data_IF_330985120676
#
_entry.id   IF_330985120676
#
_cell.length_a   1.000
_cell.length_b   1.000
_cell.length_c   1.000
_cell.angle_alpha   90.00
_cell.angle_beta   90.00
_cell.angle_gamma   90.00
#
_symmetry.space_group_name_H-M   'P 1'
#
loop_
_entity.id
_entity.type
_entity.pdbx_description
1 polymer ?
#
# COMPACT_ATOMS: atom_id res chain seq x y z
N UNK A 1 -6.49 -6.43 -13.30
CA UNK A 1 -4.79 -7.19 -12.86
C UNK A 1 -4.75 -8.49 -12.92
N UNK A 2 -3.91 -9.46 -13.46
CA UNK A 2 -3.66 -10.79 -13.40
C UNK A 2 -2.55 -11.50 -12.60
N UNK A 3 -1.80 -10.24 -11.86
CA UNK A 3 -1.47 -10.69 -10.64
C UNK A 3 -1.91 -10.42 -9.02
N UNK A 4 -1.12 -10.21 -7.96
CA UNK A 4 -1.30 -9.27 -7.14
C UNK A 4 -1.43 -8.29 -6.54
N UNK A 5 -1.69 -7.58 -5.75
CA UNK A 5 -1.40 -6.06 -5.04
C UNK A 5 -0.52 -6.01 -3.87
N UNK A 6 0.96 -6.09 -4.65
CA UNK A 6 1.95 -6.40 -3.21
C UNK A 6 1.88 -4.82 -2.23
N UNK A 7 1.32 -4.88 -1.02
CA UNK A 7 1.25 -3.75 -0.36
C UNK A 7 2.68 -3.80 0.47
N UNK A 8 3.42 -3.00 0.71
CA UNK A 8 4.14 -2.29 1.70
C UNK A 8 4.36 -0.87 2.11
N UNK A 9 4.24 -0.35 3.82
CA UNK A 9 5.11 0.39 4.26
C UNK A 9 6.05 0.58 5.09
N UNK A 10 6.58 1.64 5.24
CA UNK A 10 7.51 1.96 6.23
C UNK A 10 7.16 2.01 7.92
N UNK A 11 8.18 1.58 8.74
CA UNK A 11 7.21 1.60 10.11
C UNK A 11 6.01 1.10 10.45
N UNK A 12 5.49 2.32 11.12
CA UNK A 12 3.89 1.53 11.49
C UNK A 12 3.02 1.46 10.62
N UNK A 13 3.31 2.45 9.25
CA UNK A 13 2.24 1.66 7.79
C UNK A 13 2.61 1.00 7.39
N UNK A 14 3.78 -0.01 7.93
CA UNK A 14 3.91 -1.31 7.34
C UNK A 14 2.78 -2.64 7.99
N UNK A 15 2.45 -2.00 9.32
CA UNK A 15 1.98 -3.09 10.23
C UNK A 15 -0.21 -2.50 9.56
N UNK A 16 -0.25 -1.36 8.96
CA UNK A 16 -1.08 -0.80 8.62
C UNK A 16 -1.78 -1.18 7.12
N UNK A 17 -0.22 -1.90 6.91
CA UNK A 17 -0.30 -2.09 5.24
C UNK A 17 -0.88 -3.51 5.55
N UNK A 18 -0.61 -4.65 6.43
CA UNK A 18 -0.65 -5.67 6.84
C UNK A 18 -2.41 -5.82 6.67
N UNK A 19 -2.80 -5.52 7.36
CA UNK A 19 -4.57 -5.16 7.76
C UNK A 19 -4.70 -4.72 6.25
N UNK A 20 -4.63 -3.96 5.68
CA UNK A 20 -5.24 -3.20 4.53
C UNK A 20 -5.10 -4.31 3.26
N UNK A 21 -3.62 -5.24 3.16
CA UNK A 21 -3.56 -6.06 2.55
C UNK A 21 -4.45 -7.64 2.59
N UNK A 22 -4.37 -8.05 3.79
CA UNK A 22 -5.49 -8.95 4.39
C UNK A 22 -7.25 -8.46 4.01
N UNK A 23 -7.47 -7.27 4.34
CA UNK A 23 -8.62 -6.79 3.85
C UNK A 23 -9.21 -7.08 2.28
N UNK A 24 -8.03 -6.66 1.49
CA UNK A 24 -8.44 -6.66 -0.29
C UNK A 24 -8.13 -8.19 0.19
N UNK A 25 -7.36 -8.71 0.19
CA UNK A 25 -7.63 -10.02 -0.35
C UNK A 25 -8.66 -11.22 0.17
N UNK A 26 -9.34 -10.72 1.39
CA UNK A 26 -10.74 -11.42 2.09
C UNK A 26 -11.86 -10.97 1.10
N UNK A 27 -11.71 -9.46 0.62
CA UNK A 27 -12.51 -8.91 -0.77
C UNK A 27 -12.27 -9.59 -2.41
N UNK A 28 -11.64 -10.82 -2.46
CA UNK A 28 -11.70 -10.90 -3.48
C UNK A 28 -10.58 -10.18 -4.62
N UNK A 29 -9.43 -9.85 -3.69
CA UNK A 29 -8.79 -9.16 -4.65
C UNK A 29 -7.30 -9.74 -4.12
N UNK A 30 -6.75 -10.47 -4.75
CA UNK A 30 -5.05 -11.44 -4.45
C UNK A 30 -4.14 -10.18 -3.80
N UNK A 31 -3.14 -10.19 -2.72
CA UNK A 31 -2.94 -9.58 -2.17
C UNK A 31 -1.87 -9.83 -1.13
N UNK A 32 -0.83 -9.52 -1.25
CA UNK A 32 0.48 -9.91 -0.45
C UNK A 32 1.52 -8.76 0.54
N UNK A 33 1.61 -8.22 1.99
CA UNK A 33 2.29 -7.25 1.94
C UNK A 33 3.52 -7.59 2.19
N UNK A 34 4.86 -7.11 2.10
CA UNK A 34 6.41 -6.91 2.67
C UNK A 34 6.29 -5.87 2.97
N UNK A 35 7.21 -5.44 4.51
CA UNK A 35 7.72 -4.33 5.21
C UNK A 35 8.78 -4.30 3.97
N UNK A 36 8.84 -2.47 3.75
CA UNK A 36 9.62 -1.62 2.94
C UNK A 36 11.25 -2.55 3.07
N UNK A 37 11.50 -2.99 4.33
CA UNK A 37 12.70 -3.53 4.43
C UNK A 37 12.86 -5.10 4.14
N UNK A 38 12.22 -5.61 4.14
CA UNK A 38 12.03 -6.72 3.41
C UNK A 38 12.39 -7.09 2.18
N UNK A 39 11.60 -5.82 1.51
CA UNK A 39 11.95 -5.71 -0.35
C UNK A 39 13.27 -5.04 -0.85
N UNK A 40 13.62 -4.27 0.23
CA UNK A 40 15.41 -3.69 -0.21
C UNK A 40 16.39 -4.94 0.17
N UNK A 41 15.70 -6.12 1.00
CA UNK A 41 16.80 -6.74 1.16
C UNK A 41 16.39 -8.30 1.05
N UNK A 42 16.21 -7.94 -0.14
CA UNK A 42 15.79 -9.67 -1.09
C UNK A 42 14.18 -9.65 -1.81
N UNK A 43 13.30 -9.36 -0.69
CA UNK A 43 11.96 -9.64 -1.44
C UNK A 43 11.35 -9.11 -2.89
N UNK A 44 12.31 -8.43 -3.05
CA UNK A 44 11.97 -8.26 -4.22
C UNK A 44 11.53 -8.98 -5.61
N UNK A 45 12.45 -10.06 -5.43
CA UNK A 45 12.59 -11.22 -5.96
C UNK A 45 10.88 -11.83 -5.64
N UNK A 46 9.67 -11.36 -5.20
CA UNK A 46 8.53 -11.91 -4.78
C UNK A 46 7.63 -11.30 -5.93
N UNK A 47 8.17 -10.28 -6.97
CA UNK A 47 7.50 -9.15 -7.10
C UNK A 47 7.55 -9.67 -9.04
N UNK A 48 6.21 -10.33 -9.31
CA UNK A 48 5.79 -10.62 -10.93
C UNK A 48 5.43 -9.15 -11.38
N UNK A 49 6.80 -8.89 -12.44
CA UNK A 49 7.20 -7.58 -13.09
C UNK A 49 6.13 -6.87 -13.48
N UNK A 50 5.22 -7.94 -14.57
CA UNK A 50 4.44 -7.82 -15.54
C UNK A 50 2.87 -7.48 -15.26
N UNK A 51 2.47 -8.14 -14.23
CA UNK A 51 1.20 -8.94 -13.43
C UNK A 51 0.91 -8.18 -11.97
N UNK A 52 2.00 -7.98 -11.31
CA UNK A 52 2.05 -6.99 -10.00
C UNK A 52 1.58 -5.81 -9.82
N UNK A 53 0.82 -5.06 -9.03
CA UNK A 53 1.16 -3.62 -8.99
C UNK A 53 1.29 -3.49 -7.47
N UNK A 54 2.61 -2.13 -7.12
CA UNK A 54 2.59 -1.97 -5.47
C UNK A 54 1.72 -1.13 -5.08
N UNK A 55 1.52 -1.18 -3.81
CA UNK A 55 0.21 -0.23 -3.39
C UNK A 55 1.67 0.21 -2.09
N UNK A 56 1.97 1.52 -2.00
CA UNK A 56 2.98 1.62 -1.25
C UNK A 56 2.53 2.92 0.08
N UNK A 57 2.65 2.74 0.78
CA UNK A 57 2.21 3.38 2.02
C UNK A 57 3.47 4.09 3.02
N UNK A 58 3.24 5.54 2.89
CA UNK A 58 4.02 6.27 3.60
C UNK A 58 3.44 7.86 4.10
N UNK A 59 3.41 7.95 5.32
CA UNK A 59 3.18 9.29 5.70
C UNK A 59 3.63 10.72 5.38
N UNK A 60 5.29 10.52 5.73
CA UNK A 60 6.21 11.34 5.16
C UNK A 60 6.43 10.76 3.50
N UNK A 61 5.90 10.05 2.75
CA UNK A 61 6.85 9.83 1.69
C UNK A 61 8.39 10.14 1.71
N UNK A 62 9.55 10.00 2.59
CA UNK A 62 10.57 10.16 2.11
C UNK A 62 11.31 9.42 2.67
N UNK A 63 11.50 8.15 3.41
CA UNK A 63 12.46 7.24 3.94
C UNK A 63 13.37 6.63 2.81
N UNK A 64 14.29 6.47 3.02
CA UNK A 64 14.94 5.71 2.35
C UNK A 64 14.95 4.50 1.97
N UNK A 65 14.03 3.68 2.45
CA UNK A 65 13.80 2.28 2.04
C UNK A 65 12.77 2.27 0.81
N UNK A 66 12.44 3.58 1.08
CA UNK A 66 11.16 3.36 -0.38
C UNK A 66 11.85 4.36 -1.64
N UNK A 67 13.18 5.02 -1.57
CA UNK A 67 13.74 4.89 -2.87
C UNK A 67 14.57 3.52 -3.19
N UNK A 68 14.82 2.63 -2.52
CA UNK A 68 15.22 1.25 -3.45
C UNK A 68 14.21 0.56 -4.36
N UNK A 69 12.68 0.43 -3.54
CA UNK A 69 11.62 -0.22 -4.09
C UNK A 69 11.39 0.69 -5.27
N UNK A 70 11.21 2.41 -5.51
CA UNK A 70 10.93 3.64 -5.93
C UNK A 70 12.03 2.70 -7.68
N UNK A 71 12.73 2.84 -7.06
CA UNK A 71 14.42 2.43 -8.32
C UNK A 71 14.12 1.68 -9.41
N UNK A 72 13.56 -0.23 -8.48
CA UNK A 72 13.26 -1.06 -8.39
C UNK A 72 12.16 -1.16 -9.22
N UNK A 73 10.96 -0.71 -9.23
CA UNK A 73 9.80 -0.39 -10.02
C UNK A 73 9.73 0.41 -10.94
N UNK A 74 10.90 1.47 -10.63
CA UNK A 74 10.67 2.26 -12.24
C UNK A 74 11.84 1.43 -13.42
N UNK A 75 12.54 0.80 -13.23
CA UNK A 75 13.23 -0.34 -13.86
C UNK A 75 13.02 -0.83 -14.72
N UNK A 76 11.82 -1.62 -13.89
CA UNK A 76 11.16 -2.65 -14.61
C UNK A 76 9.59 -2.81 -14.79
N UNK A 77 9.34 -1.12 -14.93
CA UNK A 77 7.70 -0.87 -15.44
C UNK A 77 7.15 -1.61 -14.54
N UNK A 78 7.26 -1.70 -12.92
CA UNK A 78 6.20 -1.89 -12.00
C UNK A 78 5.31 -0.94 -11.75
N UNK A 79 4.31 -0.90 -12.18
CA UNK A 79 3.09 0.25 -11.43
C UNK A 79 3.34 0.39 -9.99
N UNK A 80 3.37 1.46 -10.07
CA UNK A 80 3.42 2.27 -8.30
C UNK A 80 1.70 3.23 -7.37
N UNK A 81 1.48 2.69 -7.03
CA UNK A 81 0.46 3.18 -6.06
C UNK A 81 0.92 3.70 -4.63
N UNK A 82 1.42 5.14 -5.01
CA UNK A 82 1.48 5.74 -3.51
C UNK A 82 0.84 6.19 -2.68
N UNK A 83 0.87 6.28 -1.71
CA UNK A 83 -0.25 7.04 -0.78
C UNK A 83 0.57 7.59 0.30
N UNK A 84 0.47 8.75 0.73
CA UNK A 84 1.12 9.93 1.55
C UNK A 84 -0.05 10.88 1.91
N UNK A 85 0.39 11.36 2.90
CA UNK A 85 0.05 12.95 3.50
C UNK A 85 0.68 13.82 2.42
N UNK A 86 1.58 14.23 2.20
CA UNK A 86 2.46 14.60 1.64
C UNK A 86 2.70 14.51 -0.04
N UNK A 87 2.12 15.69 -0.50
CA UNK A 87 1.87 15.86 -1.97
C UNK A 87 3.13 16.00 -2.68
N UNK A 88 4.28 16.79 -2.42
CA UNK A 88 5.55 17.07 -2.33
C UNK A 88 6.71 15.59 -2.42
N UNK A 89 6.18 14.78 -1.81
CA UNK A 89 6.90 13.60 -1.11
C UNK A 89 7.22 13.01 -2.57
N UNK A 90 8.47 12.37 -2.03
CA UNK A 90 9.42 11.46 -3.26
C UNK A 90 8.40 10.41 -3.65
N UNK A 91 7.80 9.99 -3.09
CA UNK A 91 7.04 8.56 -2.81
C UNK A 91 5.47 9.16 -4.11
N UNK A 92 4.98 10.50 -3.97
CA UNK A 92 4.16 10.82 -4.56
C UNK A 92 4.28 10.78 -6.24
N UNK A 93 5.90 11.62 -6.10
CA UNK A 93 6.46 12.12 -7.19
C UNK A 93 6.64 11.11 -8.35
N UNK A 94 7.04 9.94 -8.00
CA UNK A 94 7.70 9.02 -8.63
C UNK A 94 6.30 7.23 -8.69
N UNK A 95 5.02 8.21 -8.14
CA UNK A 95 4.00 7.13 -8.20
C UNK A 95 3.47 7.10 -9.51
N UNK A 96 2.65 6.01 -10.06
CA UNK A 96 2.05 6.12 -11.28
C UNK A 96 0.70 7.12 -11.04
N UNK A 97 -0.08 5.90 -9.54
CA UNK A 97 -1.28 6.36 -9.34
C UNK A 97 -0.76 7.25 -7.47
N UNK A 98 -1.36 8.34 -7.84
CA UNK A 98 -0.73 9.58 -6.66
C UNK A 98 -1.89 9.51 -5.68
N UNK A 99 -2.33 9.07 -4.55
CA UNK A 99 -2.81 9.42 -3.33
C UNK A 99 -2.05 10.24 -2.11
N UNK A 100 -3.26 11.67 -2.39
CA UNK A 100 -2.71 12.35 -1.21
C UNK A 100 -3.77 11.93 0.20
N UNK A 101 -3.66 11.70 1.11
CA UNK A 101 -4.75 11.83 1.68
C UNK A 101 -4.09 12.94 2.82
N UNK A 102 -5.35 13.47 3.68
CA UNK A 102 -5.31 14.82 4.15
C UNK A 102 -4.35 14.56 5.21
N UNK A 103 -3.36 15.34 5.73
CA UNK A 103 -2.68 15.57 6.98
C UNK A 103 -3.83 15.50 8.01
N UNK A 104 -3.25 14.97 9.23
CA UNK A 104 -3.87 14.67 10.48
C UNK A 104 -3.18 14.96 11.36
N UNK A 105 -3.78 15.97 12.74
CA UNK A 105 -3.15 15.66 13.67
C UNK A 105 -2.93 14.72 14.47
N UNK A 106 -1.82 14.06 15.20
CA UNK A 106 -1.65 12.94 16.02
C UNK A 106 -2.04 13.19 17.14
N UNK A 107 -2.45 12.00 17.92
CA UNK A 107 -3.70 12.35 18.67
C UNK A 107 -2.15 12.66 19.83
N UNK A 108 -2.82 13.14 21.04
CA UNK A 108 -1.62 13.54 22.23
C UNK A 108 -0.82 13.92 21.71
N UNK A 109 -0.66 15.00 20.43
CA UNK A 109 0.76 15.84 20.32
C UNK A 109 2.07 15.09 19.69
N UNK A 110 1.87 13.76 20.30
CA UNK A 110 2.78 12.93 19.40
C UNK A 110 3.41 12.58 18.12
N UNK A 111 4.61 12.24 18.29
CA UNK A 111 5.66 12.43 16.93
C UNK A 111 4.89 11.14 16.30
N UNK A 112 4.38 9.99 17.14
CA UNK A 112 4.28 8.73 17.15
C UNK A 112 2.61 8.77 16.49
N UNK A 113 2.40 8.25 15.22
CA UNK A 113 2.05 7.81 14.11
C UNK A 113 0.44 6.96 15.09
N UNK A 114 -0.61 7.63 15.13
CA UNK A 114 -1.64 7.44 16.02
C UNK A 114 -3.06 7.49 14.69
N UNK A 115 -3.79 8.70 14.95
CA UNK A 115 -4.76 9.41 14.13
C UNK A 115 -3.87 9.41 12.00
N UNK A 116 -2.97 9.57 12.03
CA UNK A 116 -2.37 8.84 10.74
C UNK A 116 -2.90 7.69 10.36
N UNK A 117 -2.62 6.81 11.09
CA UNK A 117 -2.60 5.10 11.28
C UNK A 117 -3.88 4.72 10.34
N UNK A 118 -5.07 5.69 11.52
CA UNK A 118 -6.52 5.39 11.03
C UNK A 118 -6.74 5.73 9.80
N UNK A 119 -6.39 7.35 9.25
CA UNK A 119 -6.42 7.71 7.95
C UNK A 119 -6.13 6.77 6.64
N UNK A 120 -4.83 5.71 6.89
CA UNK A 120 -4.51 4.91 6.30
C UNK A 120 -5.54 4.02 6.44
N UNK A 121 -5.90 3.49 7.37
CA UNK A 121 -6.65 1.96 7.33
C UNK A 121 -8.06 2.53 7.00
N UNK A 122 -8.04 3.17 6.84
CA UNK A 122 -9.82 4.06 7.03
C UNK A 122 -9.91 3.60 5.05
N UNK A 123 -8.84 4.63 4.25
CA UNK A 123 -8.58 4.53 2.82
C UNK A 123 -8.39 3.11 2.68
N UNK A 124 -7.84 2.20 3.41
CA UNK A 124 -7.58 0.59 2.65
C UNK A 124 -8.92 -0.16 3.00
N UNK A 125 -9.70 0.39 3.76
CA UNK A 125 -10.91 -0.52 4.01
C UNK A 125 -12.01 0.12 2.99
N UNK A 126 -12.03 0.81 1.98
CA UNK A 126 -12.72 1.87 1.41
C UNK A 126 -12.13 1.43 0.33
N UNK A 127 -10.96 0.80 0.02
CA UNK A 127 -10.20 0.17 -1.75
C UNK A 127 -10.53 -1.22 -1.73
N UNK A 128 -10.55 -1.73 -0.17
CA UNK A 128 -11.10 -3.22 -0.79
C UNK A 128 -12.52 -3.34 -0.82
N UNK A 129 -13.43 -2.44 -0.21
CA UNK A 129 -14.52 -2.27 -0.48
C UNK A 129 -15.30 -1.72 -1.61
N UNK A 130 -14.74 -0.93 -2.61
CA UNK A 130 -14.23 -0.42 -3.73
C UNK A 130 -13.94 -1.44 -4.89
N UNK A 131 -13.50 -1.99 -4.32
CA UNK A 131 -12.32 -3.05 -5.59
C UNK A 131 -13.53 -4.61 -5.47
N UNK A 132 -13.87 -5.01 -4.20
CA UNK A 132 -15.14 -5.90 -4.17
C UNK A 132 -16.22 -5.66 -5.18
N UNK A 133 -16.70 -4.47 -5.09
CA UNK A 133 -17.99 -3.65 -5.80
C UNK A 133 -17.85 -3.92 -7.17
N UNK A 134 -16.45 -3.69 -7.53
CA UNK A 134 -15.93 -3.74 -9.11
C UNK A 134 -15.85 -4.99 -9.81
N UNK A 135 -15.79 -5.74 -8.58
CA UNK A 135 -15.67 -6.94 -9.23
C UNK A 135 -16.83 -8.05 -9.19
N UNK A 136 -18.10 -7.45 -8.09
CA UNK A 136 -19.18 -8.47 -8.38
C UNK A 136 -18.65 -9.14 -7.82
N UNK A 137 -17.68 -9.17 -6.59
CA UNK A 137 -17.53 -9.69 -5.52
C UNK A 137 -19.03 -10.13 -4.44
N UNK A 138 -19.15 -11.42 -3.87
CA UNK A 138 -20.43 -11.50 -3.33
C UNK A 138 -20.00 -12.20 -1.70
N UNK A 139 -20.87 -11.92 -0.55
CA UNK A 139 -20.96 -13.07 0.36
C UNK A 139 -20.34 -14.12 0.21
N UNK A 140 -21.65 -14.76 -1.42
CA UNK A 140 -21.53 -16.38 -1.27
C UNK A 140 -19.75 -16.40 -1.84
N UNK A 141 -19.57 -16.02 -2.62
CA UNK A 141 -17.48 -16.10 -2.73
C UNK A 141 -16.89 -16.10 -1.46
N UNK A 142 -17.09 -15.05 -0.61
CA UNK A 142 -16.45 -15.00 0.52
C UNK A 142 -16.26 -16.16 1.62
N UNK A 143 -17.90 -17.44 1.14
CA UNK A 143 -17.54 -18.26 2.31
C UNK A 143 -17.17 -19.64 1.93
N UNK A 144 -16.26 -19.20 0.70
CA UNK A 144 -15.86 -20.63 -0.02
C UNK A 144 -14.43 -20.23 -0.56
N UNK A 145 -13.74 -18.78 0.04
CA UNK A 145 -12.26 -18.57 0.01
C UNK A 145 -11.60 -18.95 0.69
#
# INVERSE_FOLDING_TARGET
MKGKCIVSGVGKSNLVGQIISSSIASLGTPSISFSANDLEHGSLGAIQKNYDVLLVLSVSGMSAELQSILTYSNRHNIPVIGVSCKSSSMLIKHSNIKIVLPKVVEAGHSLAPTSSSLNFLSFGHALGLALMKRKNFTNTKFIIT
#
